data_IF_289489191339
#
_entry.id   IF_289489191339
#
_cell.length_a   1.000
_cell.length_b   1.000
_cell.length_c   1.000
_cell.angle_alpha   90.00
_cell.angle_beta   90.00
_cell.angle_gamma   90.00
#
_symmetry.space_group_name_H-M   'P 1'
#
loop_
_entity.id
_entity.type
_entity.pdbx_description
1 polymer ?
#
# COMPACT_ATOMS: atom_id res chain seq x y z
N UNK A 1 17.12 22.20 10.89
CA UNK A 1 15.67 22.16 9.52
C UNK A 1 15.85 20.98 9.09
N UNK A 2 14.86 20.79 9.58
CA UNK A 2 14.38 19.02 8.23
C UNK A 2 14.47 20.13 6.80
N UNK A 3 15.32 19.42 5.82
CA UNK A 3 14.92 20.14 4.27
C UNK A 3 14.54 18.95 3.57
N UNK A 4 13.94 17.81 3.96
CA UNK A 4 13.31 16.63 3.18
C UNK A 4 12.21 16.09 4.13
N UNK A 5 11.31 15.94 3.84
CA UNK A 5 10.04 15.05 4.79
C UNK A 5 9.58 13.98 3.62
N UNK A 6 9.90 12.47 4.77
CA UNK A 6 9.82 11.11 3.63
C UNK A 6 8.37 11.15 4.45
N UNK A 7 7.59 10.70 2.77
CA UNK A 7 6.24 10.39 3.64
C UNK A 7 6.09 8.80 3.01
N UNK A 8 5.78 8.12 4.06
CA UNK A 8 6.27 6.29 3.76
C UNK A 8 3.96 6.33 3.72
N UNK A 9 3.63 5.98 2.49
CA UNK A 9 2.16 5.86 2.13
C UNK A 9 1.52 4.28 2.42
N UNK A 10 0.82 3.97 3.27
CA UNK A 10 0.06 3.04 2.93
C UNK A 10 -1.57 3.04 2.68
N UNK A 11 -2.31 1.84 2.82
CA UNK A 11 -3.29 1.89 3.04
C UNK A 11 -4.25 2.35 3.87
N UNK A 12 -3.79 1.65 5.53
CA UNK A 12 -4.38 2.22 6.85
C UNK A 12 -4.84 1.01 7.45
N UNK A 13 -5.26 1.38 8.64
CA UNK A 13 -6.09 0.02 8.90
C UNK A 13 -7.17 0.76 10.33
N UNK A 14 -8.38 0.12 10.51
CA UNK A 14 -9.33 0.49 10.86
C UNK A 14 -8.74 1.01 12.59
N UNK A 15 -9.20 2.24 13.34
CA UNK A 15 -8.82 2.18 14.51
C UNK A 15 -8.75 1.90 15.66
N UNK A 16 -9.89 0.85 15.66
CA UNK A 16 -9.92 -0.51 16.74
C UNK A 16 -10.70 -1.85 16.03
N UNK A 17 -10.41 -2.78 16.65
CA UNK A 17 -11.23 -4.09 16.02
C UNK A 17 -12.99 -3.78 15.76
N UNK A 18 -13.59 -2.55 16.61
CA UNK A 18 -14.91 -2.67 17.08
C UNK A 18 -15.52 -2.69 15.75
N UNK A 19 -16.43 -2.81 15.69
CA UNK A 19 -17.54 -3.40 14.52
C UNK A 19 -17.71 -1.60 13.95
N UNK A 20 -18.18 -0.32 14.56
CA UNK A 20 -17.97 0.93 14.18
C UNK A 20 -17.31 1.19 13.37
N UNK A 21 -15.80 1.09 14.29
CA UNK A 21 -14.50 1.55 13.80
C UNK A 21 -14.60 1.07 12.59
N UNK A 22 -14.13 -0.45 12.10
CA UNK A 22 -14.14 -1.04 11.04
C UNK A 22 -15.27 -0.81 10.04
N UNK A 23 -16.51 -0.79 10.36
CA UNK A 23 -17.37 -0.25 9.12
C UNK A 23 -17.25 1.09 8.55
N UNK A 24 -16.27 2.16 9.15
CA UNK A 24 -16.06 3.45 9.09
C UNK A 24 -15.07 3.22 8.30
N UNK A 25 -14.04 2.55 8.87
CA UNK A 25 -12.93 2.32 7.65
C UNK A 25 -13.09 1.55 6.64
N UNK A 26 -13.98 0.31 6.46
CA UNK A 26 -14.77 0.09 4.95
C UNK A 26 -15.39 0.60 4.23
N UNK A 27 -16.17 1.61 5.08
CA UNK A 27 -16.94 2.67 3.99
C UNK A 27 -15.93 3.73 3.28
N UNK A 28 -14.93 4.42 4.20
CA UNK A 28 -13.92 5.04 3.54
C UNK A 28 -12.89 4.44 2.73
N UNK A 29 -12.94 2.88 2.74
CA UNK A 29 -11.81 2.40 1.76
C UNK A 29 -12.46 1.33 0.37
N UNK A 30 -13.94 1.36 0.28
CA UNK A 30 -14.39 0.76 -0.45
C UNK A 30 -14.97 1.93 -1.18
N UNK A 31 -15.87 2.89 -0.82
CA UNK A 31 -15.91 4.17 -1.40
C UNK A 31 -14.90 4.96 -2.20
N UNK A 32 -13.91 4.62 -2.23
CA UNK A 32 -13.00 5.21 -3.36
C UNK A 32 -13.01 4.31 -4.30
N UNK A 33 -13.36 5.33 -5.99
CA UNK A 33 -13.69 4.81 -7.07
C UNK A 33 -12.16 4.10 -7.34
N UNK A 34 -11.38 4.33 -7.06
CA UNK A 34 -9.83 3.55 -7.54
C UNK A 34 -10.26 2.04 -7.14
N UNK A 35 -10.66 2.10 -6.05
CA UNK A 35 -11.16 0.47 -5.49
C UNK A 35 -12.14 -0.43 -5.84
N UNK A 36 -13.20 0.25 -6.04
CA UNK A 36 -14.71 0.09 -6.88
C UNK A 36 -14.87 1.12 -8.06
N UNK A 37 -14.76 0.66 -9.56
CA UNK A 37 -14.62 1.63 -10.15
C UNK A 37 -16.60 1.33 -10.71
N UNK A 38 -17.23 2.03 -9.84
CA UNK A 38 -18.73 2.09 -9.82
C UNK A 38 -18.60 3.72 -9.91
N UNK A 39 -19.74 4.59 -10.66
CA UNK A 39 -20.46 5.69 -10.28
C UNK A 39 -20.82 5.63 -9.32
N UNK A 40 -20.66 7.14 -8.71
CA UNK A 40 -20.93 7.12 -6.85
C UNK A 40 -22.59 6.48 -6.56
N UNK A 41 -23.64 7.35 -7.50
CA UNK A 41 -24.83 7.01 -7.33
C UNK A 41 -25.07 5.13 -6.71
N UNK A 42 -24.25 4.52 -7.63
CA UNK A 42 -24.48 3.05 -8.02
C UNK A 42 -23.44 2.56 -6.76
N UNK A 43 -22.00 2.91 -6.45
CA UNK A 43 -21.46 2.62 -5.27
C UNK A 43 -22.00 2.76 -3.71
N UNK A 44 -22.57 4.16 -3.62
CA UNK A 44 -22.72 4.68 -2.35
C UNK A 44 -23.61 3.87 -1.83
N UNK A 45 -24.91 2.98 -2.26
CA UNK A 45 -25.81 2.08 -1.54
C UNK A 45 -25.32 0.56 -1.68
N UNK A 46 -24.50 0.11 -2.76
CA UNK A 46 -23.67 -1.48 -2.89
C UNK A 46 -22.40 -1.04 -1.66
N UNK A 47 -21.74 -0.07 -1.19
CA UNK A 47 -20.84 -0.10 -0.04
C UNK A 47 -21.78 -0.42 1.06
N UNK A 48 -22.75 1.39 1.55
CA UNK A 48 -23.04 1.22 2.66
C UNK A 48 -24.22 0.16 3.01
N UNK A 49 -24.82 -0.09 2.00
CA UNK A 49 -26.51 -0.83 2.74
C UNK A 49 -26.56 -2.09 2.50
N UNK A 50 -24.85 -2.41 1.34
CA UNK A 50 -24.92 -4.08 1.20
C UNK A 50 -23.77 -4.75 2.11
N UNK A 51 -22.73 -4.18 1.63
CA UNK A 51 -21.37 -4.61 1.68
C UNK A 51 -21.20 -4.11 3.32
N UNK A 52 -20.81 -3.10 3.81
CA UNK A 52 -20.64 -3.08 5.45
C UNK A 52 -21.28 -3.22 6.15
N UNK A 53 -22.55 -3.56 6.45
CA UNK A 53 -23.31 -3.79 7.07
C UNK A 53 -23.40 -5.64 7.33
N UNK A 54 -22.75 -5.97 6.69
CA UNK A 54 -22.33 -7.85 6.25
C UNK A 54 -21.12 -7.63 6.62
N UNK A 55 -20.26 -7.09 6.31
CA UNK A 55 -18.59 -7.59 6.30
C UNK A 55 -18.01 -6.71 7.45
N UNK A 56 -18.44 -5.73 8.33
CA UNK A 56 -18.46 -4.96 9.41
C UNK A 56 -18.30 -5.84 9.86
N UNK A 57 -19.32 -6.62 10.76
CA UNK A 57 -19.31 -7.90 11.87
C UNK A 57 -17.85 -8.61 11.73
N UNK A 58 -18.18 -9.03 10.29
CA UNK A 58 -17.24 -10.81 10.29
C UNK A 58 -15.65 -9.80 10.48
N UNK A 59 -15.54 -8.56 9.68
CA UNK A 59 -14.00 -8.31 9.49
C UNK A 59 -13.60 -7.31 11.12
N UNK A 60 -14.41 -7.13 11.36
CA UNK A 60 -14.45 -7.15 12.97
C UNK A 60 -13.90 -7.97 13.85
N UNK A 61 -14.31 -9.27 13.47
CA UNK A 61 -13.66 -10.75 14.03
C UNK A 61 -12.18 -10.96 13.64
N UNK A 62 -11.98 -10.46 12.04
CA UNK A 62 -11.11 -10.87 11.67
C UNK A 62 -10.05 -10.33 12.42
N UNK A 63 -9.89 -8.67 12.70
CA UNK A 63 -9.03 -7.75 13.35
C UNK A 63 -8.97 -7.99 14.61
N UNK A 64 -9.89 -8.51 15.75
CA UNK A 64 -9.96 -8.83 16.90
C UNK A 64 -8.68 -9.76 17.17
N UNK A 65 -8.61 -11.39 16.04
CA UNK A 65 -7.70 -12.34 16.06
C UNK A 65 -6.00 -11.52 16.32
N UNK A 66 -5.93 -10.77 15.53
CA UNK A 66 -4.40 -10.46 15.17
C UNK A 66 -4.19 -8.79 15.70
N UNK A 67 -4.84 -8.29 16.91
CA UNK A 67 -4.49 -7.51 17.59
C UNK A 67 -3.39 -7.30 17.91
N UNK A 68 -2.44 -6.29 18.06
CA UNK A 68 -1.72 -5.90 19.00
C UNK A 68 -1.97 -5.16 20.15
N UNK A 69 -1.15 -4.78 21.21
CA UNK A 69 -1.65 -3.84 22.48
C UNK A 69 -1.74 -2.64 22.21
N UNK A 70 -0.55 -1.94 20.84
CA UNK A 70 -0.60 -0.51 20.47
C UNK A 70 -2.07 -0.57 18.73
N UNK A 71 -2.17 -1.60 18.98
CA UNK A 71 -2.78 -1.19 17.61
C UNK A 71 -3.19 -2.99 16.48
N UNK A 72 -3.54 -2.29 15.36
CA UNK A 72 -3.99 -3.18 14.14
C UNK A 72 -2.10 -3.38 13.92
N UNK A 73 -1.51 -4.34 13.19
CA UNK A 73 0.10 -5.13 13.03
C UNK A 73 0.61 -4.10 12.09
N UNK A 74 -0.49 -3.62 10.80
CA UNK A 74 -0.09 -2.91 9.92
C UNK A 74 0.60 -1.45 10.41
N UNK A 75 -0.43 -0.77 10.93
CA UNK A 75 -0.17 0.49 11.54
C UNK A 75 1.05 0.43 12.24
N UNK A 76 1.05 -0.50 13.33
CA UNK A 76 2.40 -0.87 14.31
C UNK A 76 3.66 -0.91 13.62
N UNK A 77 3.53 -1.50 12.59
CA UNK A 77 4.73 -2.06 11.74
C UNK A 77 5.30 -0.96 10.80
N UNK A 78 4.17 0.26 10.40
CA UNK A 78 4.38 0.99 9.61
C UNK A 78 5.04 2.42 10.50
N UNK A 79 4.56 2.38 11.58
CA UNK A 79 5.43 3.57 12.87
C UNK A 79 6.60 2.73 13.39
N UNK A 80 6.63 1.41 13.73
CA UNK A 80 8.29 1.21 13.99
C UNK A 80 9.06 1.06 12.75
N UNK A 81 8.47 0.90 11.55
CA UNK A 81 9.68 1.12 10.59
C UNK A 81 10.15 3.04 10.54
N UNK A 82 9.27 3.85 10.25
CA UNK A 82 9.35 5.17 10.12
C UNK A 82 10.15 5.72 11.23
N UNK A 83 10.41 5.29 12.59
CA UNK A 83 11.23 5.34 13.73
C UNK A 83 12.67 4.96 13.78
N UNK A 84 12.49 3.37 12.78
CA UNK A 84 14.02 3.00 12.33
C UNK A 84 14.44 3.98 11.71
N UNK A 85 13.52 3.96 10.28
CA UNK A 85 14.44 4.93 9.11
C UNK A 85 14.63 6.48 9.95
N UNK A 86 13.88 7.17 10.17
CA UNK A 86 14.06 8.55 11.36
C UNK A 86 15.77 8.22 11.98
N UNK A 87 16.06 7.48 12.02
CA UNK A 87 17.23 6.90 13.27
C UNK A 87 18.29 7.14 12.35
N UNK A 88 17.90 6.16 10.76
CA UNK A 88 19.28 5.97 10.17
C UNK A 88 19.43 7.11 9.18
N UNK A 89 18.24 7.91 8.45
CA UNK A 89 18.25 8.93 8.21
C UNK A 89 18.61 10.39 8.80
N UNK A 90 18.72 10.63 10.09
CA UNK A 90 18.94 11.96 11.02
C UNK A 90 18.02 13.02 10.80
N UNK A 91 18.83 14.04 11.40
CA UNK A 91 17.69 15.48 11.61
C UNK A 91 17.66 15.85 10.18
N UNK A 92 17.95 15.81 9.23
CA UNK A 92 17.69 16.23 7.82
C UNK A 92 16.84 15.65 7.24
N UNK A 93 16.15 14.84 7.24
CA UNK A 93 14.67 14.11 7.27
C UNK A 93 13.74 14.35 8.27
N UNK A 94 12.74 14.55 7.87
CA UNK A 94 11.48 14.15 8.73
C UNK A 94 10.72 13.78 8.14
N UNK A 95 10.25 11.93 8.58
CA UNK A 95 10.15 10.82 8.62
C UNK A 95 8.50 10.55 8.90
N UNK A 96 7.47 10.40 8.16
CA UNK A 96 6.15 10.11 8.62
C UNK A 96 5.27 8.87 7.93
N UNK A 97 4.40 8.73 8.36
CA UNK A 97 3.61 7.44 7.82
C UNK A 97 2.32 8.35 7.35
N UNK A 98 1.67 8.00 6.50
CA UNK A 98 0.61 8.63 5.93
C UNK A 98 -0.49 7.47 5.78
N UNK A 99 -1.30 7.22 6.32
CA UNK A 99 -2.43 5.97 5.47
C UNK A 99 -3.43 7.17 4.96
N UNK A 100 -3.88 6.10 3.87
CA UNK A 100 -4.97 6.13 2.90
C UNK A 100 -6.32 6.46 3.21
N UNK A 101 -6.53 5.81 4.19
CA UNK A 101 -7.93 5.45 4.74
C UNK A 101 -8.32 5.35 6.27
N UNK A 102 -7.38 5.88 7.16
CA UNK A 102 -7.13 5.55 8.55
C UNK A 102 -6.15 6.70 9.26
N UNK A 103 -5.78 6.90 10.20
CA UNK A 103 -4.61 7.00 10.98
C UNK A 103 -3.44 6.22 11.08
N UNK A 104 -1.80 7.04 11.08
CA UNK A 104 -2.19 8.47 11.08
C UNK A 104 -1.91 8.74 9.42
N UNK A 105 -3.11 9.91 8.90
CA UNK A 105 -3.16 10.11 7.76
C UNK A 105 -2.47 11.30 7.10
N UNK A 106 -2.36 11.10 5.82
CA UNK A 106 -1.96 11.28 4.64
C UNK A 106 -1.73 13.28 5.11
N UNK A 107 -3.08 13.91 4.96
CA UNK A 107 -3.07 15.21 5.10
C UNK A 107 -2.55 15.29 6.89
N UNK A 108 -2.56 14.54 7.72
CA UNK A 108 -1.54 14.91 9.10
C UNK A 108 -0.26 15.09 8.92
N UNK A 109 0.11 14.54 8.04
CA UNK A 109 1.56 13.91 7.57
C UNK A 109 2.48 15.63 6.91
N UNK A 110 1.28 15.95 6.19
CA UNK A 110 1.40 16.80 5.37
C UNK A 110 1.98 18.19 6.15
N UNK A 111 0.48 18.80 6.80
CA UNK A 111 0.42 19.53 8.19
C UNK A 111 1.81 19.52 8.91
N UNK A 112 1.97 18.66 9.47
CA UNK A 112 3.31 18.45 10.17
C UNK A 112 4.47 19.00 9.36
N UNK A 113 4.76 18.48 8.30
CA UNK A 113 6.19 18.98 7.05
C UNK A 113 6.10 20.23 6.75
N UNK A 114 4.97 20.81 6.82
CA UNK A 114 4.30 22.43 6.74
C UNK A 114 4.55 23.05 8.18
N UNK A 115 4.41 22.60 8.83
CA UNK A 115 5.00 23.09 10.70
C UNK A 115 6.23 22.89 10.54
N UNK A 116 7.05 22.03 10.19
CA UNK A 116 8.25 21.92 10.71
C UNK A 116 9.40 22.60 9.34
N UNK A 117 8.69 23.41 8.62
CA UNK A 117 9.61 23.96 7.94
C UNK A 117 10.07 23.19 6.59
N UNK A 118 9.14 22.27 6.08
CA UNK A 118 10.17 21.36 4.84
C UNK A 118 9.82 21.78 3.97
N UNK A 119 10.51 21.68 2.26
CA UNK A 119 10.58 22.03 1.44
C UNK A 119 10.05 21.09 0.35
N UNK A 120 10.89 20.00 0.49
CA UNK A 120 10.77 18.63 -0.32
C UNK A 120 10.40 17.78 0.46
N UNK A 121 9.36 16.63 -0.28
CA UNK A 121 8.84 16.17 0.31
C UNK A 121 8.61 14.71 -0.60
N UNK A 122 9.20 13.54 -0.18
CA UNK A 122 9.89 12.80 -0.89
C UNK A 122 8.71 11.30 -0.43
N UNK A 123 7.72 10.98 -1.36
CA UNK A 123 6.63 10.19 -1.29
C UNK A 123 7.36 8.66 -1.37
N UNK A 124 6.81 7.65 -0.44
CA UNK A 124 7.69 6.48 -0.56
C UNK A 124 6.39 5.63 -0.50
N UNK A 125 5.49 4.94 -1.50
CA UNK A 125 4.46 3.57 -1.30
C UNK A 125 4.81 3.03 -0.84
N UNK A 126 4.98 1.92 0.09
CA UNK A 126 5.16 0.89 0.74
C UNK A 126 4.71 0.00 0.16
N UNK A 127 4.29 -0.26 -1.36
CA UNK A 127 3.96 -1.00 -1.83
C UNK A 127 4.93 -1.71 -3.16
N UNK A 128 5.60 -2.71 -3.28
CA UNK A 128 6.83 -2.72 -4.19
C UNK A 128 6.01 -2.98 -5.72
N UNK A 129 4.48 -3.48 -5.61
CA UNK A 129 3.99 -3.72 -7.24
C UNK A 129 3.25 -2.30 -6.81
N UNK A 130 3.19 -1.68 -8.12
CA UNK A 130 2.00 -0.49 -8.55
C UNK A 130 1.23 -1.00 -8.52
N UNK A 131 -0.11 -0.48 -8.07
CA UNK A 131 -1.50 -0.88 -8.36
C UNK A 131 -2.41 0.44 -8.15
N UNK A 132 -3.20 1.15 -9.01
CA UNK A 132 -4.15 1.98 -8.96
C UNK A 132 -4.63 2.48 -7.83
N UNK A 133 -5.52 1.05 -7.33
CA UNK A 133 -5.91 1.31 -5.78
C UNK A 133 -5.00 0.97 -4.65
N UNK A 134 -3.92 1.24 -5.00
CA UNK A 134 -3.29 1.62 -3.93
C UNK A 134 -2.05 2.64 -3.73
N UNK A 135 -1.17 2.18 -4.91
CA UNK A 135 -0.05 3.63 -4.56
C UNK A 135 -0.82 4.77 -5.63
N UNK A 136 -1.58 4.47 -6.87
CA UNK A 136 -2.14 5.47 -7.38
C UNK A 136 -3.28 6.39 -6.63
N UNK A 137 -3.82 6.21 -5.33
CA UNK A 137 -4.73 6.32 -5.25
C UNK A 137 -4.12 7.02 -3.81
N UNK A 138 -3.11 6.27 -3.24
CA UNK A 138 -2.23 7.13 -2.11
C UNK A 138 -1.55 8.66 -3.03
N UNK A 139 -0.66 8.57 -4.15
CA UNK A 139 0.06 9.50 -5.02
C UNK A 139 -1.49 10.75 -5.16
N UNK A 140 -2.49 9.99 -5.36
CA UNK A 140 -3.95 11.51 -5.67
C UNK A 140 -4.17 11.89 -4.62
N UNK A 141 -4.24 11.26 -3.57
CA UNK A 141 -4.43 11.82 -2.18
C UNK A 141 -3.42 12.91 -2.12
N UNK A 142 -2.86 12.39 -1.45
CA UNK A 142 -1.16 13.51 -1.79
C UNK A 142 -2.01 15.03 -2.45
N UNK A 143 -1.91 14.66 -3.86
CA UNK A 143 -1.75 15.99 -4.69
C UNK A 143 -3.02 16.92 -4.39
N UNK A 144 -4.55 15.75 -3.91
CA UNK A 144 -5.45 16.45 -3.74
C UNK A 144 -5.45 17.28 -2.09
N UNK A 145 -4.78 16.66 -0.79
CA UNK A 145 -4.67 17.62 -0.33
C UNK A 145 -3.48 18.72 0.19
N UNK A 146 -2.15 18.73 -0.71
CA UNK A 146 -1.42 19.98 -0.84
C UNK A 146 -2.06 20.87 -1.92
N UNK A 147 -2.94 20.61 -2.63
CA UNK A 147 -4.04 21.50 -3.11
C UNK A 147 -4.93 22.43 -2.53
N UNK A 148 -6.10 21.27 -1.56
CA UNK A 148 -7.01 21.73 -0.67
C UNK A 148 -6.17 22.61 0.42
N UNK A 149 -4.99 22.20 0.99
CA UNK A 149 -3.94 22.81 2.25
C UNK A 149 -3.15 24.28 1.70
N UNK A 150 -3.51 24.31 0.14
CA UNK A 150 -2.56 25.79 -0.51
C UNK A 150 -0.96 25.30 0.14
N UNK A 151 -0.30 23.71 0.26
CA UNK A 151 0.74 23.51 0.75
C UNK A 151 2.06 23.79 -0.63
N UNK A 152 3.20 24.42 -0.16
CA UNK A 152 3.94 24.58 -1.32
C UNK A 152 4.72 23.16 -1.16
N UNK A 153 4.95 22.19 -1.96
CA UNK A 153 6.04 21.65 -1.86
C UNK A 153 6.48 20.73 -3.03
N UNK A 154 7.89 20.67 -3.16
CA UNK A 154 8.78 20.01 -4.08
C UNK A 154 8.17 18.25 -3.79
N UNK A 155 7.66 17.90 -4.98
CA UNK A 155 7.36 16.22 -4.42
C UNK A 155 8.29 15.70 -5.34
N UNK A 156 8.79 14.37 -4.88
CA UNK A 156 8.69 13.28 -5.59
C UNK A 156 8.16 12.05 -5.44
N UNK A 157 8.24 10.75 -5.94
CA UNK A 157 7.98 9.57 -5.58
C UNK A 157 8.80 8.55 -6.00
N UNK A 158 9.15 7.71 -4.89
CA UNK A 158 9.48 6.28 -5.65
C UNK A 158 8.79 5.76 -6.38
N UNK A 159 9.50 4.89 -7.19
CA UNK A 159 8.44 4.01 -8.34
C UNK A 159 8.08 2.63 -7.56
N UNK A 160 7.86 1.98 -8.54
CA UNK A 160 7.35 0.48 -8.17
C UNK A 160 8.86 -0.02 -7.69
N UNK A 161 9.30 -0.58 -6.95
CA UNK A 161 10.96 -1.38 -6.53
C UNK A 161 10.47 -2.95 -6.74
N UNK A 162 9.58 -3.95 -7.24
CA UNK A 162 9.29 -5.08 -7.40
C UNK A 162 10.67 -6.01 -7.42
N UNK A 163 11.21 -5.59 -8.65
CA UNK A 163 12.47 -6.14 -8.70
C UNK A 163 13.55 -5.57 -7.68
N UNK A 164 13.64 -4.72 -7.38
CA UNK A 164 14.65 -4.06 -6.69
C UNK A 164 15.35 -5.24 -5.67
N UNK A 165 16.96 -4.96 -5.48
CA UNK A 165 17.74 -5.66 -4.75
C UNK A 165 17.46 -5.46 -2.90
N UNK A 166 17.73 -4.26 -2.83
CA UNK A 166 16.77 -3.69 -1.66
C UNK A 166 15.49 -4.48 -1.13
N UNK A 167 14.44 -5.19 -2.16
CA UNK A 167 13.12 -5.50 -1.75
C UNK A 167 13.31 -7.42 -2.03
N UNK A 168 14.27 -7.88 -3.16
CA UNK A 168 14.03 -8.91 -3.10
C UNK A 168 15.04 -9.95 -2.20
N UNK A 169 16.50 -9.31 -2.02
CA UNK A 169 17.41 -9.90 -0.81
C UNK A 169 16.95 -9.98 0.75
N UNK A 170 15.89 -9.18 1.10
CA UNK A 170 15.60 -9.45 2.20
C UNK A 170 14.62 -10.66 2.99
N UNK A 171 13.48 -10.77 1.19
CA UNK A 171 12.64 -11.35 1.39
C UNK A 171 12.67 -13.03 0.98
N UNK A 172 14.26 -13.15 0.38
CA UNK A 172 14.90 -14.41 0.28
C UNK A 172 15.42 -14.80 1.70
N UNK A 173 16.29 -13.62 2.21
CA UNK A 173 16.97 -14.19 3.65
C UNK A 173 15.49 -14.13 4.73
N UNK A 174 14.62 -13.99 4.72
CA UNK A 174 13.41 -13.86 5.57
C UNK A 174 13.09 -15.39 5.12
N UNK A 175 12.94 -16.24 4.03
CA UNK A 175 12.66 -17.28 3.60
C UNK A 175 13.55 -18.10 4.00
N UNK A 176 14.76 -17.82 3.87
CA UNK A 176 15.85 -18.97 4.18
C UNK A 176 16.06 -19.47 5.41
N UNK A 177 15.68 -18.23 6.17
CA UNK A 177 15.86 -18.20 7.89
C UNK A 177 14.49 -19.01 8.34
N UNK A 178 13.46 -18.82 7.63
CA UNK A 178 12.43 -19.32 7.98
C UNK A 178 12.33 -20.91 7.75
N UNK A 179 13.19 -21.59 6.52
CA UNK A 179 13.14 -22.91 6.11
C UNK A 179 14.21 -23.53 7.14
N UNK A 180 15.10 -22.82 8.01
CA UNK A 180 16.06 -23.80 8.88
C UNK A 180 17.02 -24.80 8.32
N UNK A 181 16.90 -24.64 6.32
CA UNK A 181 17.82 -25.32 6.47
C UNK A 181 17.26 -26.61 5.48
N UNK A 182 15.54 -26.25 5.78
CA UNK A 182 14.41 -27.39 5.12
C UNK A 182 14.57 -27.75 3.41
N UNK A 183 14.48 -28.61 2.96
CA UNK A 183 14.70 -28.54 1.54
C UNK A 183 13.06 -28.58 1.39
N UNK A 184 12.55 -28.88 0.12
CA UNK A 184 11.10 -27.85 -0.13
C UNK A 184 10.81 -28.52 -1.95
N UNK A 185 9.75 -28.92 -1.55
CA UNK A 185 9.44 -29.45 -3.07
C UNK A 185 8.73 -28.27 -3.78
N UNK A 186 8.36 -27.18 -3.46
CA UNK A 186 7.21 -26.38 -3.37
C UNK A 186 7.24 -24.86 -3.07
N UNK A 187 7.92 -23.82 -3.86
CA UNK A 187 7.75 -22.53 -3.31
C UNK A 187 5.96 -21.48 -3.68
N UNK A 188 5.25 -21.46 -3.13
CA UNK A 188 3.82 -20.82 -3.55
C UNK A 188 3.60 -19.28 -2.99
N UNK A 189 4.02 -18.57 -3.78
CA UNK A 189 3.77 -17.15 -4.07
C UNK A 189 1.81 -16.39 -3.76
N UNK A 190 2.06 -16.00 -2.81
CA UNK A 190 0.38 -15.26 -2.52
C UNK A 190 0.96 -14.27 -2.41
N UNK A 191 0.15 -13.24 -3.86
CA UNK A 191 -0.33 -12.04 -3.80
C UNK A 191 -1.74 -11.59 -3.49
N UNK A 192 -1.92 -10.33 -3.32
CA UNK A 192 -3.60 -10.07 -3.75
C UNK A 192 -4.77 -9.68 -5.05
N UNK A 193 -5.38 -10.69 -4.93
CA UNK A 193 -5.88 -10.44 -6.56
C UNK A 193 -6.32 -8.94 -6.59
N UNK A 194 -6.81 -8.77 -8.13
CA UNK A 194 -6.97 -7.66 -8.46
C UNK A 194 -8.42 -8.13 -8.85
N UNK A 195 -8.98 -7.15 -9.03
CA UNK A 195 -10.67 -7.25 -9.93
C UNK A 195 -10.23 -7.55 -11.34
N UNK A 196 -10.92 -8.39 -12.19
CA UNK A 196 -10.25 -8.17 -14.02
C UNK A 196 -11.27 -7.28 -14.32
N UNK A 197 -12.08 -6.47 -14.52
CA UNK A 197 -12.52 -5.07 -14.56
C UNK A 197 -10.73 -4.45 -14.50
N UNK A 198 -10.33 -4.52 -13.53
CA UNK A 198 -9.03 -3.65 -13.65
C UNK A 198 -7.99 -3.50 -14.13
N UNK A 199 -7.69 -5.29 -14.09
CA UNK A 199 -6.46 -5.51 -15.15
C UNK A 199 -7.05 -5.31 -16.96
N UNK A 200 -8.09 -5.62 -17.29
CA UNK A 200 -8.88 -5.33 -18.32
C UNK A 200 -8.63 -3.07 -18.85
N UNK A 201 -8.35 -2.83 -17.97
CA UNK A 201 -8.37 -1.56 -18.56
C UNK A 201 -6.97 -1.12 -18.89
N UNK A 202 -5.75 -1.81 -18.70
CA UNK A 202 -4.46 -2.49 -19.01
C UNK A 202 -4.64 -2.98 -20.15
N UNK A 203 -4.44 -2.19 -21.92
CA UNK A 203 -4.53 -3.15 -23.42
C UNK A 203 -3.05 -4.09 -22.77
N UNK A 204 -3.65 -5.19 -23.22
CA UNK A 204 -2.59 -6.45 -23.04
C UNK A 204 -2.85 -7.16 -22.43
N UNK A 205 -3.40 -7.25 -21.10
CA UNK A 205 -3.17 -8.11 -20.19
C UNK A 205 -4.38 -8.97 -19.95
N UNK A 206 -4.18 -10.62 -19.35
CA UNK A 206 -5.31 -11.09 -19.99
C UNK A 206 -5.55 -11.73 -21.37
N UNK A 207 -4.53 -11.56 -21.93
CA UNK A 207 -4.81 -11.79 -23.39
C UNK A 207 -4.70 -13.52 -24.13
N UNK A 208 -3.35 -13.57 -22.84
CA UNK A 208 -2.94 -14.60 -22.89
C UNK A 208 -2.39 -15.48 -21.20
N UNK A 209 -2.69 -17.05 -21.22
CA UNK A 209 -2.24 -17.53 -19.64
C UNK A 209 -0.59 -16.65 -19.13
N UNK A 210 0.35 -16.60 -20.44
CA UNK A 210 1.88 -16.28 -20.35
C UNK A 210 2.15 -14.94 -20.40
N UNK A 211 0.85 -14.20 -20.85
CA UNK A 211 1.00 -12.20 -21.14
C UNK A 211 2.23 -11.64 -19.85
N UNK A 212 1.72 -12.56 -19.16
CA UNK A 212 2.71 -11.69 -17.58
C UNK A 212 4.05 -11.74 -17.38
N UNK A 213 4.91 -12.65 -18.38
CA UNK A 213 6.21 -13.12 -18.73
C UNK A 213 6.85 -12.35 -20.05
N UNK A 214 6.11 -11.66 -21.14
CA UNK A 214 6.33 -11.00 -21.97
C UNK A 214 6.91 -9.90 -21.94
N UNK A 215 7.85 -9.57 -22.15
CA UNK A 215 8.06 -8.12 -22.35
C UNK A 215 7.12 -7.06 -23.25
N UNK A 216 6.80 -6.02 -22.50
CA UNK A 216 5.76 -4.92 -22.88
C UNK A 216 4.63 -5.57 -23.50
N UNK A 217 3.91 -6.85 -23.50
CA UNK A 217 2.40 -6.75 -23.11
C UNK A 217 1.60 -6.56 -23.19
N UNK A 218 1.96 -5.32 -21.77
CA UNK A 218 0.65 -4.68 -21.05
C UNK A 218 1.39 -2.97 -21.48
N UNK A 219 0.58 -1.92 -22.30
CA UNK A 219 0.80 -0.60 -22.11
C UNK A 219 1.03 0.49 -21.23
N UNK A 220 0.42 0.23 -20.04
CA UNK A 220 0.82 0.51 -19.01
C UNK A 220 1.39 -0.68 -17.59
N UNK A 221 2.25 -0.08 -16.39
CA UNK A 221 2.39 -0.91 -15.18
C UNK A 221 1.50 -1.77 -15.21
N UNK A 222 1.82 -3.60 -15.08
CA UNK A 222 1.07 -4.45 -15.09
C UNK A 222 0.85 -4.75 -13.66
N UNK A 223 0.27 -4.68 -12.56
CA UNK A 223 0.30 -5.65 -11.28
C UNK A 223 0.58 -6.97 -11.40
N UNK A 224 0.12 -7.71 -11.80
CA UNK A 224 -0.05 -9.02 -12.16
C UNK A 224 1.43 -9.50 -12.85
N UNK A 225 1.69 -8.55 -13.68
CA UNK A 225 3.57 -8.99 -14.44
C UNK A 225 4.28 -8.66 -12.91
N UNK A 226 3.67 -7.76 -12.27
CA UNK A 226 5.05 -6.98 -11.62
C UNK A 226 5.23 -8.67 -10.18
N UNK A 227 3.83 -8.88 -10.27
CA UNK A 227 3.86 -10.30 -8.94
C UNK A 227 4.69 -11.05 -9.49
N UNK A 228 4.27 -11.59 -10.54
CA UNK A 228 5.07 -12.89 -11.14
C UNK A 228 6.84 -12.50 -11.73
N UNK A 229 6.91 -11.87 -11.58
CA UNK A 229 8.35 -10.83 -11.44
C UNK A 229 9.10 -10.75 -10.13
N UNK A 230 8.24 -10.69 -9.04
CA UNK A 230 8.78 -10.67 -8.02
C UNK A 230 8.76 -12.01 -7.71
N UNK A 231 7.70 -12.91 -8.03
CA UNK A 231 8.06 -14.10 -7.49
C UNK A 231 9.70 -14.91 -8.79
N UNK A 232 9.60 -14.92 -9.35
CA UNK A 232 10.34 -15.19 -10.24
C UNK A 232 11.81 -14.23 -9.38
N UNK A 233 12.26 -13.15 -9.05
CA UNK A 233 13.44 -12.80 -8.67
C UNK A 233 13.18 -13.59 -7.43
N UNK A 234 13.07 -13.99 -6.66
CA UNK A 234 13.33 -14.54 -5.56
C UNK A 234 13.04 -16.01 -5.48
N UNK A 235 12.46 -16.69 -6.35
CA UNK A 235 12.73 -17.90 -6.56
C UNK A 235 14.07 -18.54 -7.15
N UNK A 236 14.48 -17.51 -8.14
CA UNK A 236 15.93 -17.73 -8.96
C UNK A 236 16.83 -17.65 -7.81
N UNK A 237 16.19 -16.83 -6.62
CA UNK A 237 17.56 -16.81 -5.85
C UNK A 237 17.66 -17.93 -4.75
N UNK A 238 16.69 -18.20 -4.82
CA UNK A 238 16.08 -19.44 -3.38
C UNK A 238 16.74 -20.81 -3.74
N UNK A 239 16.52 -21.06 -5.20
CA UNK A 239 17.45 -22.16 -5.80
C UNK A 239 19.23 -22.18 -5.92
#
# INVERSE_FOLDING_TARGET
MAKTGILLLNIGSPRSYEVPEVKSYLSNFLMDKEVINLPFIFRWPLVNLLIVPKRGPISAGNYKKIWMDEGSPLTVYSIRFAEKLQKVLGDDCLVKVGMRYSDPSIPQALKDFAAAGVENVFLAPMYPQYADATTGSSLREVERQIKKLHLKFNVKSLRDFYKDASFVEPSVEITREALHGKEVDHYLFSFHGLPESHVRQNDGCLRSETCCFEKSACEKPCYRAQCFATATSIAEKLN
#
